data_IF_632707017955
#
_entry.id   IF_632707017955
#
_cell.length_a   1.000
_cell.length_b   1.000
_cell.length_c   1.000
_cell.angle_alpha   90.00
_cell.angle_beta   90.00
_cell.angle_gamma   90.00
#
_symmetry.space_group_name_H-M   'P 1'
#
loop_
_entity.id
_entity.type
_entity.pdbx_description
1 polymer ?
#
# COMPACT_ATOMS: atom_id res chain seq x y z
N UNK A 1 -26.89 16.27 12.80
CA UNK A 1 -26.29 16.72 12.21
C UNK A 1 -25.67 16.48 10.52
N UNK A 2 -25.73 17.74 10.02
CA UNK A 2 -25.02 18.00 8.66
C UNK A 2 -23.79 17.55 8.44
N UNK A 3 -23.45 17.13 6.95
CA UNK A 3 -22.20 16.54 7.00
C UNK A 3 -22.21 17.24 5.57
N UNK A 4 -20.09 17.70 5.43
CA UNK A 4 -20.21 18.17 4.26
C UNK A 4 -19.34 17.77 2.81
N UNK A 5 -19.31 18.54 1.40
CA UNK A 5 -18.28 18.07 0.61
C UNK A 5 -16.98 18.10 0.86
N UNK A 6 -16.68 18.45 1.89
CA UNK A 6 -15.37 19.05 2.92
C UNK A 6 -15.11 17.55 4.36
N UNK A 7 -15.81 16.74 4.45
CA UNK A 7 -15.91 15.41 4.84
C UNK A 7 -15.61 14.59 3.79
N UNK A 8 -16.46 14.30 2.39
CA UNK A 8 -15.49 13.53 1.07
C UNK A 8 -14.37 13.70 0.79
N UNK A 9 -14.18 15.19 0.74
CA UNK A 9 -12.93 15.15 0.66
C UNK A 9 -11.72 14.78 1.56
N UNK A 10 -11.68 14.88 2.59
CA UNK A 10 -11.18 14.73 3.58
C UNK A 10 -11.29 12.38 3.55
N UNK A 11 -12.09 11.63 3.45
CA UNK A 11 -12.65 10.54 3.08
C UNK A 11 -11.70 10.08 1.96
N UNK A 12 -11.43 10.64 1.18
CA UNK A 12 -10.91 10.65 -0.15
C UNK A 12 -9.29 10.76 -0.29
N UNK A 13 -8.86 11.99 0.45
CA UNK A 13 -7.52 12.15 0.72
C UNK A 13 -6.55 11.05 1.83
N UNK A 14 -7.68 10.69 2.81
CA UNK A 14 -7.26 9.73 3.64
C UNK A 14 -6.99 8.56 2.74
N UNK A 15 -8.04 7.68 2.10
CA UNK A 15 -7.53 6.45 0.95
C UNK A 15 -6.39 6.94 0.06
N UNK A 16 -6.24 8.02 -0.61
CA UNK A 16 -5.40 8.16 -1.09
C UNK A 16 -3.81 8.00 -0.27
N UNK A 17 -3.93 8.52 0.78
CA UNK A 17 -2.91 8.62 1.88
C UNK A 17 -2.35 6.88 2.23
N UNK A 18 -3.19 6.46 2.48
CA UNK A 18 -3.31 4.98 2.66
C UNK A 18 -2.73 3.84 1.49
N UNK A 19 -3.20 4.21 0.35
CA UNK A 19 -2.60 3.54 -0.88
C UNK A 19 -0.87 3.71 -0.92
N UNK A 20 -0.55 5.42 -1.41
CA UNK A 20 0.16 5.50 -1.00
C UNK A 20 1.67 5.12 0.19
N UNK A 21 1.44 4.95 1.42
CA UNK A 21 1.79 3.67 2.64
C UNK A 21 1.64 2.61 1.73
N UNK A 22 0.77 2.04 1.49
CA UNK A 22 1.07 0.46 1.48
C UNK A 22 1.67 0.53 -0.08
N UNK A 23 1.52 1.45 -0.83
CA UNK A 23 2.48 1.06 -2.45
C UNK A 23 4.12 1.55 -2.30
N UNK A 24 4.20 2.40 -1.08
CA UNK A 24 5.63 2.49 -0.52
C UNK A 24 6.37 1.38 0.34
N UNK A 25 5.04 0.55 1.35
CA UNK A 25 6.14 -0.93 1.79
C UNK A 25 5.84 -1.47 0.67
N UNK A 26 5.60 -1.75 -0.22
CA UNK A 26 5.40 -2.84 -1.57
C UNK A 26 6.94 -2.60 -2.15
N UNK A 27 7.37 -0.83 -2.44
CA UNK A 27 8.45 -1.35 -3.03
C UNK A 27 9.56 -1.23 -2.21
N UNK A 28 9.42 -0.83 -1.06
CA UNK A 28 10.43 -1.00 0.53
C UNK A 28 11.02 -2.10 0.44
N UNK A 29 9.94 -3.23 0.02
CA UNK A 29 10.16 -4.84 0.64
C UNK A 29 10.73 -5.62 -0.75
N UNK A 30 10.23 -4.90 -2.36
CA UNK A 30 11.63 -5.05 -3.08
C UNK A 30 12.98 -4.66 -3.40
N UNK A 31 12.92 -3.61 -2.63
CA UNK A 31 13.89 -2.52 -2.91
C UNK A 31 15.01 -3.30 -2.15
N UNK A 32 14.65 -3.99 -0.34
CA UNK A 32 15.61 -4.16 0.56
C UNK A 32 16.90 -5.10 0.60
N UNK A 33 15.91 -6.06 -0.42
CA UNK A 33 17.03 -7.54 -0.81
C UNK A 33 17.65 -6.90 -1.60
N UNK A 34 17.74 -5.82 -2.60
CA UNK A 34 18.52 -5.82 -3.67
C UNK A 34 19.69 -4.56 -3.08
N UNK A 35 19.65 -4.23 -1.53
CA UNK A 35 20.81 -3.15 -1.17
C UNK A 35 21.93 -4.63 0.00
N UNK A 36 21.50 -5.50 0.02
CA UNK A 36 22.28 -6.63 0.86
C UNK A 36 22.92 -7.77 0.36
N UNK A 37 22.40 -8.35 -0.78
CA UNK A 37 22.77 -9.06 -2.40
C UNK A 37 23.47 -9.51 -2.34
N UNK A 38 24.59 -8.01 -2.87
CA UNK A 38 25.84 -7.74 -3.80
C UNK A 38 26.81 -7.22 -3.23
N UNK A 39 27.97 -7.24 -3.79
CA UNK A 39 29.22 -6.36 -3.12
C UNK A 39 28.96 -5.49 -4.59
N UNK A 40 28.36 -4.54 -4.46
CA UNK A 40 28.65 -3.74 -5.66
C UNK A 40 29.80 -2.60 -5.73
N UNK A 41 30.05 -2.29 -6.71
CA UNK A 41 31.62 -0.95 -6.83
C UNK A 41 30.53 -0.26 -5.91
N UNK A 42 31.44 1.02 -5.28
CA UNK A 42 31.12 2.48 -4.61
C UNK A 42 30.40 3.09 -5.52
N UNK A 43 30.25 3.46 -6.58
CA UNK A 43 29.79 4.25 -7.31
C UNK A 43 28.04 3.68 -7.48
N UNK A 44 27.74 2.21 -7.77
CA UNK A 44 26.59 1.88 -7.96
C UNK A 44 25.40 2.03 -6.62
N UNK A 45 26.51 2.00 -5.53
CA UNK A 45 25.65 2.53 -4.32
C UNK A 45 25.09 3.20 -4.19
N UNK A 46 25.51 4.81 -4.64
CA UNK A 46 24.86 5.92 -4.54
C UNK A 46 23.45 5.78 -5.41
N UNK A 47 23.13 5.17 -6.76
CA UNK A 47 22.21 5.33 -7.38
C UNK A 47 21.12 4.39 -6.64
N UNK A 48 21.76 3.03 -5.93
CA UNK A 48 20.92 2.10 -4.70
C UNK A 48 20.33 3.03 -4.10
N UNK A 49 21.07 3.78 -3.27
CA UNK A 49 20.66 4.65 -1.88
C UNK A 49 19.36 5.41 -2.61
N UNK A 50 19.68 5.91 -4.19
CA UNK A 50 18.14 6.90 -4.40
C UNK A 50 17.38 6.16 -4.87
N UNK A 51 16.93 4.57 -5.07
CA UNK A 51 16.29 3.98 -5.17
C UNK A 51 15.44 3.70 -3.56
N UNK A 52 15.68 3.97 -2.42
CA UNK A 52 15.47 4.61 -1.41
C UNK A 52 14.68 5.77 -1.41
N UNK A 53 14.64 6.60 -2.29
CA UNK A 53 14.18 7.82 -2.07
C UNK A 53 12.86 8.04 -2.49
N UNK A 54 12.32 7.12 -3.16
CA UNK A 54 11.25 7.38 -3.70
C UNK A 54 9.89 7.19 -3.13
N UNK A 55 10.56 5.48 -2.74
CA UNK A 55 9.13 4.97 -1.31
C UNK A 55 9.30 5.74 0.00
N UNK A 56 10.74 6.15 0.32
CA UNK A 56 10.51 7.01 1.38
C UNK A 56 9.48 8.56 1.38
N UNK A 57 9.69 9.41 0.39
CA UNK A 57 9.41 9.75 -0.27
C UNK A 57 7.39 9.48 -0.33
N UNK A 58 7.40 8.41 -0.98
CA UNK A 58 5.78 8.37 -1.13
C UNK A 58 5.20 7.70 0.18
N UNK A 59 6.02 7.21 1.65
CA UNK A 59 5.60 7.19 2.73
C UNK A 59 5.44 7.90 3.37
N UNK A 60 6.20 9.18 3.33
CA UNK A 60 5.92 10.28 3.89
C UNK A 60 4.83 11.29 3.41
N UNK A 61 4.39 11.46 2.08
CA UNK A 61 3.21 11.58 1.29
C UNK A 61 1.98 10.54 2.20
N UNK A 62 2.31 9.81 2.14
CA UNK A 62 1.11 8.95 2.30
C UNK A 62 0.73 9.34 3.47
N UNK A 63 1.47 9.51 5.15
CA UNK A 63 1.54 10.06 6.02
C UNK A 63 0.78 11.58 6.22
N UNK A 64 1.45 12.33 5.41
CA UNK A 64 1.10 13.47 5.26
C UNK A 64 -0.46 13.60 5.13
N UNK A 65 -0.97 13.23 4.17
CA UNK A 65 -2.39 13.29 3.57
C UNK A 65 -3.44 12.72 4.70
N UNK A 66 -2.90 11.84 5.41
CA UNK A 66 -4.06 11.02 6.47
C UNK A 66 -3.67 12.31 7.48
N UNK A 67 -2.55 12.96 7.73
CA UNK A 67 -2.10 13.17 8.97
C UNK A 67 -2.65 14.99 9.28
N UNK A 68 -2.63 15.37 7.53
CA UNK A 68 -2.39 16.82 7.61
C UNK A 68 -4.22 17.17 6.91
N UNK A 69 -4.78 16.28 7.03
CA UNK A 69 -6.56 15.83 6.08
C UNK A 69 -7.00 17.36 6.36
N UNK A 70 -6.73 17.71 7.62
CA UNK A 70 -8.05 18.79 8.19
C UNK A 70 -7.67 19.86 8.11
N UNK A 71 -6.38 19.83 7.24
CA UNK A 71 -5.85 21.37 6.68
C UNK A 71 -5.72 21.49 5.44
N UNK A 72 -6.15 20.05 4.39
CA UNK A 72 -6.25 20.15 3.02
C UNK A 72 -7.40 20.27 3.01
N UNK A 73 -8.39 20.25 3.65
CA UNK A 73 -9.88 20.21 3.37
C UNK A 73 -10.59 21.84 3.83
N UNK A 74 -9.48 22.86 5.03
CA UNK A 74 -9.64 24.00 5.21
C UNK A 74 -9.33 24.76 4.17
N UNK A 75 -8.28 24.19 3.36
CA UNK A 75 -8.01 24.83 2.35
C UNK A 75 -8.66 24.85 0.69
N UNK A 76 -8.71 23.59 0.74
CA UNK A 76 -9.62 23.23 -0.67
C UNK A 76 -11.53 23.65 -0.44
N UNK A 77 -11.76 23.80 0.32
CA UNK A 77 -13.12 23.92 0.92
C UNK A 77 -13.59 25.07 2.40
N UNK A 78 -13.34 26.18 1.78
CA UNK A 78 -13.56 27.09 2.91
C UNK A 78 -14.77 27.32 2.96
N UNK A 79 -15.75 27.07 1.96
CA UNK A 79 -17.21 27.52 2.49
C UNK A 79 -18.25 26.10 2.49
N UNK A 80 -19.00 25.62 3.33
CA UNK A 80 -19.54 24.59 3.60
C UNK A 80 -21.03 24.82 3.33
N UNK A 81 -21.18 24.38 1.68
CA UNK A 81 -22.46 23.95 1.30
C UNK A 81 -22.36 23.49 0.27
N UNK A 82 -22.56 21.87 0.12
CA UNK A 82 -23.38 20.96 -0.82
C UNK A 82 -23.41 19.90 -0.02
N UNK A 83 -24.66 19.37 -0.33
CA UNK A 83 -25.20 18.00 0.20
C UNK A 83 -25.52 16.86 -0.18
N UNK A 84 -24.84 15.43 0.34
CA UNK A 84 -24.98 14.33 -0.45
C UNK A 84 -24.81 13.52 0.43
N UNK A 85 -25.58 12.21 0.54
CA UNK A 85 -25.99 10.96 1.10
C UNK A 85 -24.62 10.37 1.36
N UNK A 86 -24.74 9.47 2.88
CA UNK A 86 -23.98 8.63 3.72
C UNK A 86 -22.73 9.37 4.48
N UNK A 87 -22.71 8.64 5.83
CA UNK A 87 -21.65 8.84 6.67
C UNK A 87 -20.47 8.98 5.77
N UNK A 88 -19.37 9.86 6.14
CA UNK A 88 -18.24 9.78 5.81
C UNK A 88 -17.08 8.81 6.09
N UNK A 89 -17.53 8.23 7.62
CA UNK A 89 -17.07 6.67 7.56
C UNK A 89 -17.64 5.08 7.18
N UNK A 90 -18.75 5.66 6.98
CA UNK A 90 -19.11 4.51 5.86
C UNK A 90 -18.45 4.56 4.54
N UNK A 91 -18.11 5.63 4.41
CA UNK A 91 -17.87 6.20 2.87
C UNK A 91 -16.47 5.16 2.83
N UNK A 92 -15.50 6.09 3.97
CA UNK A 92 -14.55 5.41 3.88
C UNK A 92 -14.09 3.79 4.38
N UNK A 93 -14.58 3.59 5.09
CA UNK A 93 -14.74 2.08 5.30
C UNK A 93 -15.45 1.50 4.02
N UNK A 94 -16.44 1.83 3.37
CA UNK A 94 -16.68 0.84 1.80
C UNK A 94 -15.28 1.27 0.82
N UNK A 95 -14.81 2.61 1.01
CA UNK A 95 -13.79 2.28 -0.02
C UNK A 95 -12.25 1.28 0.59
N UNK A 96 -12.30 1.28 1.81
CA UNK A 96 -11.03 0.53 1.89
C UNK A 96 -11.43 -1.05 2.06
N UNK A 97 -12.72 -1.54 2.30
CA UNK A 97 -12.81 -2.76 1.33
C UNK A 97 -12.93 -3.16 0.37
N UNK A 98 -13.14 -1.88 -0.56
CA UNK A 98 -12.86 -2.04 -2.42
C UNK A 98 -11.56 -1.96 -2.44
N UNK A 99 -10.56 -1.12 -2.18
CA UNK A 99 -8.98 -1.30 -2.04
C UNK A 99 -8.93 -2.21 -1.92
N UNK A 100 -8.94 -3.39 -0.83
CA UNK A 100 -8.84 -4.51 -0.25
C UNK A 100 -8.65 -5.55 -1.18
N UNK A 101 -10.00 -5.54 -2.20
CA UNK A 101 -10.73 -6.13 -2.52
C UNK A 101 -9.76 -6.42 -4.04
N UNK A 102 -9.22 -4.69 -4.66
CA UNK A 102 -8.72 -4.54 -5.90
C UNK A 102 -7.50 -5.48 -5.53
N UNK A 103 -6.71 -4.82 -4.14
CA UNK A 103 -5.32 -5.60 -4.03
C UNK A 103 -5.13 -7.54 -4.03
N UNK A 104 -6.42 -8.10 -3.76
CA UNK A 104 -6.73 -9.07 -3.48
C UNK A 104 -6.60 -9.69 -5.38
N UNK A 105 -7.28 -8.94 -6.31
CA UNK A 105 -7.94 -9.30 -7.16
C UNK A 105 -6.52 -9.34 -8.29
N UNK A 106 -5.46 -8.27 -8.08
CA UNK A 106 -4.11 -7.54 -9.14
C UNK A 106 -3.52 -8.67 -8.68
N UNK A 107 -2.92 -9.01 -7.32
CA UNK A 107 -2.45 -9.46 -6.54
C UNK A 107 -2.21 -11.51 -6.75
N UNK A 108 -3.79 -12.05 -7.05
CA UNK A 108 -4.05 -13.16 -7.59
C UNK A 108 -3.54 -13.56 -8.93
N UNK A 109 -3.14 -13.25 -10.05
CA UNK A 109 -2.50 -13.28 -11.36
C UNK A 109 -0.83 -13.61 -10.98
N UNK A 110 -0.47 -12.66 -9.83
CA UNK A 110 1.32 -12.77 -9.58
C UNK A 110 1.01 -13.87 -8.78
N UNK A 111 0.52 -14.12 -7.81
CA UNK A 111 0.38 -15.45 -6.67
C UNK A 111 0.18 -17.06 -8.29
N UNK A 112 -0.65 -16.79 -8.95
CA UNK A 112 -0.59 -18.13 -9.83
C UNK A 112 0.87 -17.93 -10.44
N UNK A 113 1.26 -17.14 -10.87
CA UNK A 113 2.79 -17.11 -11.61
C UNK A 113 4.15 -17.55 -10.67
N UNK A 114 3.80 -16.78 -9.14
CA UNK A 114 5.38 -17.10 -8.31
C UNK A 114 4.83 -18.80 -7.82
N UNK A 115 3.62 -19.55 -7.99
CA UNK A 115 3.05 -20.81 -7.67
C UNK A 115 3.45 -21.41 -8.73
N UNK A 116 3.36 -21.06 -9.72
CA UNK A 116 3.63 -21.97 -11.27
C UNK A 116 5.17 -21.65 -11.27
N UNK A 117 6.09 -20.98 -11.02
CA UNK A 117 7.32 -21.16 -10.94
C UNK A 117 7.94 -21.91 -9.99
N UNK A 118 7.71 -21.73 -8.16
CA UNK A 118 7.73 -23.17 -7.21
C UNK A 118 7.43 -24.17 -7.85
N UNK A 119 6.64 -24.84 -8.42
CA UNK A 119 5.95 -25.75 -9.22
C UNK A 119 7.08 -26.45 -10.12
N UNK A 120 7.13 -25.50 -11.10
CA UNK A 120 8.64 -25.49 -12.23
C UNK A 120 10.00 -26.09 -11.38
N UNK A 121 10.17 -25.40 -10.33
CA UNK A 121 11.68 -25.53 -9.70
C UNK A 121 11.60 -26.56 -9.01
N UNK A 122 10.35 -27.23 -8.44
CA UNK A 122 10.25 -28.51 -7.67
C UNK A 122 10.13 -29.46 -8.66
N UNK A 123 9.56 -29.33 -9.60
CA UNK A 123 9.79 -30.55 -10.98
C UNK A 123 10.68 -30.80 -11.51
N UNK A 124 11.74 -29.74 -12.23
CA UNK A 124 13.19 -29.54 -13.09
C UNK A 124 14.09 -29.66 -12.64
N UNK A 125 14.16 -29.46 -11.09
CA UNK A 125 15.55 -28.90 -10.60
C UNK A 125 16.01 -30.73 -10.49
N UNK A 126 15.14 -31.51 -10.20
CA UNK A 126 15.64 -32.97 -9.90
C UNK A 126 16.49 -33.97 -11.21
N UNK A 127 15.67 -33.14 -12.16
CA UNK A 127 16.32 -33.37 -13.35
C UNK A 127 17.36 -32.49 -13.96
N UNK A 128 18.13 -31.70 -13.82
CA UNK A 128 19.41 -31.06 -14.12
C UNK A 128 18.97 -29.85 -14.61
N UNK A 129 17.69 -29.84 -15.06
CA UNK A 129 17.50 -27.89 -15.44
C UNK A 129 17.86 -26.74 -14.65
N UNK A 130 18.14 -25.58 -15.77
CA UNK A 130 18.72 -24.84 -15.13
C UNK A 130 17.17 -23.67 -14.44
N UNK A 131 17.03 -23.14 -13.33
CA UNK A 131 15.83 -23.04 -12.81
C UNK A 131 16.48 -21.68 -11.55
N UNK A 132 17.43 -21.53 -12.08
CA UNK A 132 17.83 -20.04 -10.97
C UNK A 132 17.07 -18.92 -11.12
N UNK A 133 16.81 -18.44 -12.61
CA UNK A 133 16.22 -17.69 -12.65
C UNK A 133 14.67 -17.81 -11.99
N UNK A 134 14.18 -18.63 -12.13
CA UNK A 134 13.08 -18.70 -11.71
C UNK A 134 13.16 -18.88 -9.98
N UNK A 135 14.01 -19.36 -9.34
CA UNK A 135 14.56 -19.55 -7.80
C UNK A 135 14.83 -18.20 -7.56
N UNK A 136 15.30 -16.74 -8.12
CA UNK A 136 14.93 -15.54 -7.78
C UNK A 136 14.25 -14.48 -8.10
N UNK A 137 13.16 -15.43 -8.72
CA UNK A 137 11.64 -14.64 -8.98
C UNK A 137 11.04 -15.03 -7.50
N UNK A 138 10.74 -16.14 -7.67
CA UNK A 138 10.11 -16.59 -6.51
C UNK A 138 10.97 -16.23 -5.04
N UNK A 139 11.83 -16.22 -4.72
CA UNK A 139 12.61 -15.75 -3.54
C UNK A 139 12.23 -14.27 -3.32
N UNK A 140 12.15 -13.22 -4.34
CA UNK A 140 12.45 -11.58 -4.42
C UNK A 140 10.51 -11.54 -4.78
N UNK A 141 9.84 -12.13 -5.01
CA UNK A 141 8.20 -11.31 -5.09
C UNK A 141 7.39 -11.82 -4.34
N UNK A 142 7.56 -13.21 -3.89
CA UNK A 142 7.08 -14.03 -2.70
C UNK A 142 6.34 -13.69 -1.36
N UNK A 143 7.48 -12.62 -1.14
CA UNK A 143 7.35 -11.94 0.26
C UNK A 143 6.43 -10.28 0.22
N UNK A 144 6.93 -10.05 -1.07
CA UNK A 144 5.94 -8.66 -0.99
C UNK A 144 4.54 -8.87 -1.59
N UNK A 145 4.35 -9.92 -2.17
CA UNK A 145 2.79 -10.65 -2.75
C UNK A 145 2.43 -11.43 -1.46
N UNK A 146 3.27 -11.95 -0.26
CA UNK A 146 2.56 -12.41 0.84
C UNK A 146 2.06 -10.94 1.38
N UNK A 147 2.77 -10.56 2.18
CA UNK A 147 2.72 -9.05 2.82
C UNK A 147 0.88 -8.07 1.89
N UNK A 148 1.04 -8.25 0.70
CA UNK A 148 0.29 -7.56 0.05
C UNK A 148 -0.91 -7.88 0.02
N UNK A 149 -1.30 -9.64 -0.21
CA UNK A 149 -2.61 -10.33 0.19
C UNK A 149 -3.28 -10.60 1.52
N UNK A 150 -2.25 -10.46 2.54
CA UNK A 150 -2.37 -10.44 3.35
C UNK A 150 -2.81 -9.15 4.33
N UNK A 151 -2.66 -7.94 3.43
CA UNK A 151 -2.60 -6.26 3.59
C UNK A 151 -4.15 -6.23 2.89
N UNK A 152 -3.95 -6.61 1.79
CA UNK A 152 -5.77 -6.64 1.09
C UNK A 152 -7.13 -7.47 2.47
N UNK A 153 -6.50 -9.05 2.54
CA UNK A 153 -7.44 -8.94 3.62
C UNK A 153 -7.89 -8.18 4.57
N UNK A 154 -6.49 -7.61 5.39
CA UNK A 154 -6.75 -6.83 6.79
C UNK A 154 -7.89 -5.69 6.16
N UNK A 155 -7.55 -4.79 4.80
CA UNK A 155 -8.45 -3.87 5.16
C UNK A 155 -9.92 -4.26 4.52
N UNK A 156 -10.50 -5.40 3.81
CA UNK A 156 -11.50 -5.95 3.92
C UNK A 156 -11.92 -6.39 5.37
N UNK A 157 -11.46 -6.77 6.09
CA UNK A 157 -11.69 -6.82 7.69
C UNK A 157 -11.99 -5.47 8.43
N UNK A 158 -11.94 -4.45 7.87
CA UNK A 158 -12.12 -2.92 8.37
C UNK A 158 -11.10 -2.24 8.30
N UNK A 159 -10.32 -2.99 8.45
CA UNK A 159 -8.70 -1.93 8.39
C UNK A 159 -8.14 -0.75 10.05
N UNK A 160 -8.68 -1.67 10.93
CA UNK A 160 -8.60 -0.85 12.37
C UNK A 160 -7.83 0.09 12.78
N UNK A 161 -6.53 -0.24 12.31
CA UNK A 161 -5.75 0.55 12.72
C UNK A 161 -5.75 1.73 11.71
N UNK A 162 -5.98 1.76 10.15
CA UNK A 162 -5.93 2.70 9.62
C UNK A 162 -7.27 3.39 9.11
N UNK A 163 -8.36 3.15 9.72
CA UNK A 163 -9.19 3.49 10.56
C UNK A 163 -9.10 4.58 11.74
N UNK A 164 -8.46 3.99 12.54
CA UNK A 164 -7.76 4.61 14.10
C UNK A 164 -7.24 5.75 13.44
N UNK A 165 -6.22 5.60 12.47
CA UNK A 165 -4.97 6.58 12.23
C UNK A 165 -5.90 7.99 10.92
N UNK A 166 -6.70 7.41 10.69
CA UNK A 166 -7.71 8.71 9.88
C UNK A 166 -8.68 9.48 10.54
N UNK A 167 -9.35 8.94 12.00
CA UNK A 167 -10.09 9.52 12.65
C UNK A 167 -9.75 9.93 13.81
N UNK A 168 -8.72 9.54 14.33
CA UNK A 168 -7.67 9.79 15.74
C UNK A 168 -8.30 11.48 16.16
N UNK A 169 -8.63 12.40 15.63
CA UNK A 169 -9.31 13.79 16.35
C UNK A 169 -10.45 13.97 16.37
N UNK A 170 -11.19 13.04 15.55
CA UNK A 170 -12.68 13.11 15.93
C UNK A 170 -13.05 12.99 17.69
N UNK A 171 -12.11 12.18 18.33
CA UNK A 171 -12.20 11.28 19.66
C UNK A 171 -11.90 12.41 20.71
N UNK A 172 -10.41 13.59 20.20
CA UNK A 172 -10.37 14.72 21.41
C UNK A 172 -11.11 15.67 21.16
N UNK A 173 -11.98 16.03 20.78
CA UNK A 173 -12.75 17.37 21.22
C UNK A 173 -14.77 16.91 21.73
N UNK A 174 -14.39 15.83 22.02
CA UNK A 174 -15.66 15.58 23.05
C UNK A 174 -15.37 15.71 24.52
#
# INVERSE_FOLDING_TARGET
MKILASDLFAAGTRIIGILAIIKAIMVLIMTVPSLFGHNYPGWALSQQIMTLVYPLALLLIGIYLISCTSRLVRKFYPEEEDTATESAQAVFLLAMKITGMVLIVYFVPDLLRILSNALYIGYYRPMGIDTIDQQLLVAERSLAMLVTILLGFYLLNGGRFFARLAFKNKDSEN
#
